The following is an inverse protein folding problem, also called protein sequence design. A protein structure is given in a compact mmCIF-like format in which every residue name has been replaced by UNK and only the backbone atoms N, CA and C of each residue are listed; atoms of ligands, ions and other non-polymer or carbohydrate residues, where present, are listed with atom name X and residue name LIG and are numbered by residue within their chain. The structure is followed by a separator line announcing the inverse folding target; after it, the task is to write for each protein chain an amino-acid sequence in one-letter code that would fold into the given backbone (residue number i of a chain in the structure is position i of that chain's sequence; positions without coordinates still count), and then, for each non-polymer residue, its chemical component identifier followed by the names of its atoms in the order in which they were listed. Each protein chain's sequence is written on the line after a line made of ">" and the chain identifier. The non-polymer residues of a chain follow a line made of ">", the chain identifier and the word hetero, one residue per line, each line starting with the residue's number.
data_IF_491447012320
#
_entry.id   IF_491447012320
#
_cell.length_a   1.000
_cell.length_b   1.000
_cell.length_c   1.000
_cell.angle_alpha   90.00
_cell.angle_beta   90.00
_cell.angle_gamma   90.00
#
_symmetry.space_group_name_H-M   'P 1'
#
loop_
_entity.id
_entity.type
_entity.pdbx_description
1 polymer ?
#
# COMPACT_ATOMS: atom_id res chain seq x y z
N UNK A 1 12.68 -9.60 10.66
CA UNK A 1 11.67 -8.94 10.96
C UNK A 1 10.55 -8.86 10.39
N UNK A 2 11.21 -7.85 8.88
CA UNK A 2 10.29 -7.93 7.90
C UNK A 2 9.49 -9.29 7.04
N UNK A 3 9.94 -9.94 7.41
CA UNK A 3 9.37 -11.58 6.94
C UNK A 3 8.21 -11.78 7.78
N UNK A 4 8.60 -11.91 8.91
CA UNK A 4 7.71 -11.93 10.07
C UNK A 4 6.54 -11.18 9.64
N UNK A 5 6.86 -10.35 10.11
CA UNK A 5 5.11 -9.03 9.96
C UNK A 5 4.72 -9.84 8.05
N UNK A 6 5.49 -10.10 6.99
CA UNK A 6 4.63 -10.59 5.92
C UNK A 6 4.08 -11.71 6.08
N UNK A 7 4.47 -12.43 6.92
CA UNK A 7 4.17 -14.38 7.19
C UNK A 7 2.85 -14.17 8.36
N UNK A 8 2.93 -13.12 8.84
CA UNK A 8 1.90 -12.53 10.16
C UNK A 8 0.72 -12.14 9.43
N UNK A 9 0.75 -11.31 8.72
CA UNK A 9 -0.29 -10.71 8.06
C UNK A 9 -1.22 -11.61 6.84
N UNK A 10 0.00 -12.39 5.96
CA UNK A 10 -0.32 -13.24 5.52
C UNK A 10 -1.31 -14.51 5.85
N UNK A 11 -0.82 -14.90 6.94
CA UNK A 11 -2.35 -15.78 7.84
C UNK A 11 -3.14 -15.29 8.47
N UNK A 12 -3.44 -14.07 9.02
CA UNK A 12 -4.36 -13.38 9.55
C UNK A 12 -5.35 -13.15 8.45
N UNK A 13 -4.83 -12.74 6.71
CA UNK A 13 -5.51 -12.82 6.09
C UNK A 13 -6.38 -13.76 5.43
N UNK A 14 -5.89 -15.13 5.21
CA UNK A 14 -5.79 -16.10 5.25
C UNK A 14 -7.05 -16.77 5.47
N UNK A 15 -6.94 -16.58 7.08
CA UNK A 15 -7.81 -16.59 8.13
C UNK A 15 -9.33 -16.04 8.35
N UNK A 16 -9.38 -14.87 7.39
CA UNK A 16 -10.34 -14.20 7.46
C UNK A 16 -10.80 -14.04 5.67
N UNK A 17 -10.61 -15.39 5.10
CA UNK A 17 -11.23 -15.35 3.62
C UNK A 17 -10.25 -14.56 2.72
N UNK A 18 -9.27 -13.57 3.15
CA UNK A 18 -8.89 -12.33 1.95
C UNK A 18 -7.73 -13.08 1.60
N UNK A 19 -7.52 -13.83 0.03
CA UNK A 19 -6.43 -13.62 -0.74
C UNK A 19 -6.03 -12.37 -1.25
N UNK A 20 -4.42 -12.26 -0.37
CA UNK A 20 -3.54 -11.30 -0.98
C UNK A 20 -2.23 -11.20 -1.16
N UNK A 21 -1.98 -10.67 -2.40
CA UNK A 21 -0.47 -10.79 -2.71
C UNK A 21 0.30 -9.60 -1.67
N UNK A 22 1.51 -10.26 -0.72
CA UNK A 22 1.88 -9.05 0.05
C UNK A 22 3.27 -9.12 -0.28
N UNK A 23 3.96 -7.70 -0.89
CA UNK A 23 5.04 -7.83 -1.12
C UNK A 23 6.05 -6.58 0.22
N UNK A 24 7.18 -6.83 0.11
CA UNK A 24 8.04 -5.98 0.93
C UNK A 24 8.92 -5.25 0.08
N UNK A 25 8.95 -3.97 0.38
CA UNK A 25 9.69 -2.82 -0.56
C UNK A 25 10.25 -1.96 0.87
N UNK A 26 12.00 -1.99 0.48
CA UNK A 26 12.98 -0.89 0.94
C UNK A 26 12.82 0.54 -0.16
N UNK A 27 12.85 1.50 0.69
CA UNK A 27 13.22 2.49 0.17
C UNK A 27 14.71 2.71 -0.38
N UNK A 28 15.11 3.28 -1.69
CA UNK A 28 16.55 3.40 -1.97
C UNK A 28 17.07 4.17 -0.74
N UNK A 29 18.33 4.16 -0.46
CA UNK A 29 19.43 4.94 0.19
C UNK A 29 19.19 6.60 -0.32
N UNK A 30 19.10 6.60 -1.20
CA UNK A 30 19.30 8.00 -2.01
C UNK A 30 18.05 8.76 -1.37
N UNK A 31 16.67 8.14 -1.95
CA UNK A 31 15.58 8.90 -1.57
C UNK A 31 15.25 8.78 0.46
N UNK A 32 16.28 8.53 0.82
CA UNK A 32 16.28 8.49 2.29
C UNK A 32 17.36 9.24 2.54
N UNK A 33 18.13 9.69 1.57
CA UNK A 33 19.11 10.92 2.29
C UNK A 33 18.61 12.36 1.44
N UNK A 34 17.83 12.31 0.40
CA UNK A 34 17.14 13.55 -0.23
C UNK A 34 16.25 14.39 1.22
N UNK A 35 15.56 13.20 1.63
CA UNK A 35 14.59 13.25 2.81
C UNK A 35 14.98 14.00 3.89
N UNK A 36 16.32 13.52 4.26
CA UNK A 36 17.08 13.99 5.46
C UNK A 36 17.75 15.49 5.21
N UNK A 37 18.33 15.67 4.02
CA UNK A 37 18.78 17.04 3.39
C UNK A 37 17.68 17.81 3.32
N UNK A 38 16.72 17.84 2.42
CA UNK A 38 15.54 18.59 2.21
C UNK A 38 14.28 18.74 3.17
N UNK A 39 13.94 18.33 3.90
CA UNK A 39 13.37 18.12 5.04
C UNK A 39 13.76 17.93 6.31
N UNK A 40 15.05 18.50 6.62
CA UNK A 40 15.70 18.46 8.18
C UNK A 40 15.21 17.44 9.47
N UNK A 41 15.12 16.21 8.46
CA UNK A 41 14.31 14.82 9.33
C UNK A 41 15.72 14.61 9.89
N UNK A 42 15.85 13.84 11.20
CA UNK A 42 16.32 13.39 11.81
C UNK A 42 16.63 11.42 11.72
N UNK A 43 18.00 11.16 11.45
CA UNK A 43 17.89 9.87 11.05
C UNK A 43 17.17 9.07 12.38
N UNK A 44 17.02 9.03 13.47
CA UNK A 44 16.14 8.72 13.91
C UNK A 44 14.33 8.35 13.47
N UNK A 45 14.25 9.37 12.49
CA UNK A 45 12.78 9.92 12.29
C UNK A 45 12.70 9.18 10.48
N UNK A 46 13.38 8.58 10.48
CA UNK A 46 13.22 7.83 9.01
C UNK A 46 12.54 6.33 9.81
N UNK A 47 11.04 7.08 9.48
CA UNK A 47 9.94 5.75 9.95
C UNK A 47 9.43 5.45 8.36
N UNK A 48 10.04 5.40 7.38
CA UNK A 48 9.45 5.49 6.60
C UNK A 48 10.58 4.05 5.19
N UNK A 49 11.54 3.86 5.62
CA UNK A 49 12.61 3.02 4.79
C UNK A 49 11.76 1.45 4.46
N UNK A 50 10.86 0.82 5.33
CA UNK A 50 10.12 -0.23 5.07
C UNK A 50 8.47 0.32 4.62
N UNK A 51 8.56 -0.61 3.70
CA UNK A 51 6.89 -0.72 3.23
C UNK A 51 6.68 -1.62 2.47
N UNK A 52 5.42 -1.98 3.15
CA UNK A 52 4.40 -3.45 2.84
C UNK A 52 3.61 -2.88 1.75
N UNK A 53 3.60 -3.79 0.61
CA UNK A 53 2.26 -4.12 -0.19
C UNK A 53 1.46 -4.66 0.04
N UNK A 54 0.07 -4.89 -0.10
CA UNK A 54 -1.00 -5.86 0.05
C UNK A 54 -1.75 -5.47 -0.74
N UNK A 55 -1.62 -6.73 -1.94
CA UNK A 55 -2.70 -6.27 -3.26
C UNK A 55 -4.24 -7.26 -2.71
N UNK A 56 -5.18 -6.76 -3.11
CA UNK A 56 -6.57 -7.62 -2.79
C UNK A 56 -6.89 -7.62 -4.56
N UNK A 57 -8.35 -8.57 -3.89
CA UNK A 57 -9.39 -8.96 -5.11
C UNK A 57 -10.09 -7.38 -5.75
N UNK A 58 -10.52 -6.69 -4.58
CA UNK A 58 -11.25 -5.69 -4.70
C UNK A 58 -11.54 -4.61 -3.97
N UNK A 59 -12.32 -3.77 -3.86
CA UNK A 59 -11.94 -2.53 -3.14
C UNK A 59 -12.72 -3.03 -1.39
N UNK A 60 -13.55 -3.59 -1.80
CA UNK A 60 -14.49 -3.80 -0.41
C UNK A 60 -13.35 -4.87 0.55
N UNK A 61 -12.83 -5.70 0.16
CA UNK A 61 -11.48 -6.24 0.62
C UNK A 61 -9.97 -5.63 0.70
N UNK A 62 -9.81 -4.32 0.45
CA UNK A 62 -8.99 -3.48 0.88
C UNK A 62 -9.23 -2.75 2.02
N UNK A 63 -10.74 -1.98 2.43
CA UNK A 63 -11.29 -1.68 3.71
C UNK A 63 -11.11 -2.75 4.37
N UNK A 64 -11.39 -3.96 4.52
CA UNK A 64 -11.54 -5.46 5.59
C UNK A 64 -9.77 -5.52 5.64
N UNK A 65 -8.67 -5.81 4.92
CA UNK A 65 -7.80 -6.32 5.04
C UNK A 65 -7.10 -4.30 5.74
N UNK A 66 -7.72 -3.40 5.66
CA UNK A 66 -7.25 -2.10 6.53
C UNK A 66 -7.71 -2.37 8.09
N UNK A 67 -8.72 -2.97 8.16
CA UNK A 67 -9.39 -3.65 9.89
C UNK A 67 -8.67 -4.41 10.00
N UNK A 68 -8.35 -5.60 9.40
CA UNK A 68 -7.53 -6.77 9.84
C UNK A 68 -6.00 -5.84 10.49
N UNK A 69 -5.58 -5.23 9.53
CA UNK A 69 -4.35 -4.79 10.05
C UNK A 69 -4.00 -3.89 11.08
N UNK A 70 -5.13 -2.98 11.15
CA UNK A 70 -5.57 -2.21 12.71
C UNK A 70 -5.71 -2.71 14.11
N UNK A 71 -6.48 -3.94 13.73
CA UNK A 71 -6.79 -4.92 14.93
C UNK A 71 -5.41 -5.56 15.36
N UNK A 72 -4.28 -5.74 14.40
CA UNK A 72 -3.03 -6.80 14.81
C UNK A 72 -1.90 -5.79 14.98
N UNK A 73 -1.95 -4.82 15.03
CA UNK A 73 -1.44 -3.54 15.37
C UNK A 73 -1.39 -2.34 15.63
N UNK A 74 -0.36 -1.79 16.37
CA UNK A 74 -0.87 -0.16 16.75
C UNK A 74 -0.68 0.74 15.49
N UNK A 75 -1.57 1.82 15.16
CA UNK A 75 -1.17 2.15 14.30
C UNK A 75 -1.55 3.79 14.49
N UNK A 76 -0.86 4.45 13.50
CA UNK A 76 -0.81 6.68 13.50
C UNK A 76 -1.96 6.72 13.04
N UNK A 77 -3.26 6.92 13.62
CA UNK A 77 -4.33 7.41 13.17
C UNK A 77 -3.60 8.86 12.00
N UNK A 78 -3.25 9.43 12.55
CA UNK A 78 -2.86 10.48 11.76
C UNK A 78 -1.92 10.57 10.64
N UNK A 79 -1.75 9.01 10.01
CA UNK A 79 -0.68 8.54 8.80
C UNK A 79 -2.07 7.99 8.00
N UNK A 80 -2.97 7.80 8.24
CA UNK A 80 -4.00 7.16 7.53
C UNK A 80 -4.84 8.28 6.42
N UNK A 81 -4.07 7.77 5.51
CA UNK A 81 -4.33 8.41 3.65
C UNK A 81 -5.24 7.48 3.22
N UNK A 82 -6.61 7.74 2.75
CA UNK A 82 -7.47 7.21 1.82
C UNK A 82 -7.48 7.60 0.54
N UNK A 83 -6.33 7.26 -0.29
CA UNK A 83 -6.68 7.39 -1.87
C UNK A 83 -7.41 6.96 -3.04
N UNK A 84 -8.14 5.93 -1.84
CA UNK A 84 -9.28 5.24 -2.92
C UNK A 84 -10.52 6.24 -3.27
N UNK A 85 -11.00 6.99 -1.74
CA UNK A 85 -11.85 7.85 -1.49
C UNK A 85 -10.92 9.06 -2.11
N UNK A 86 -10.26 9.56 -1.91
CA UNK A 86 -9.60 10.69 -2.37
C UNK A 86 -8.25 10.58 -3.42
N UNK A 87 -8.42 10.14 -4.64
CA UNK A 87 -7.31 9.44 -5.78
C UNK A 87 -6.70 11.18 -5.35
N UNK A 88 -5.60 11.03 -6.22
CA UNK A 88 -4.12 11.67 -6.63
C UNK A 88 -4.49 12.30 -7.45
N UNK A 89 -4.09 13.73 -7.77
CA UNK A 89 -4.22 14.19 -9.16
C UNK A 89 -3.86 13.07 -10.80
N UNK A 90 -2.66 12.80 -10.65
CA UNK A 90 -2.56 11.32 -11.14
C UNK A 90 -3.60 9.95 -11.04
N UNK A 91 -4.63 10.47 -10.75
CA UNK A 91 -5.33 8.87 -10.64
C UNK A 91 -5.16 7.89 -9.68
N UNK A 92 -3.88 8.06 -9.19
CA UNK A 92 -3.26 7.30 -8.06
C UNK A 92 -4.13 7.07 -6.85
N UNK A 93 -4.77 5.42 -6.97
CA UNK A 93 -5.60 4.89 -5.26
C UNK A 93 -4.74 3.92 -4.54
N UNK A 94 -4.88 3.72 -3.32
CA UNK A 94 -4.37 3.21 -2.80
C UNK A 94 -4.75 3.68 -1.25
N UNK A 95 -4.99 2.74 -0.67
CA UNK A 95 -4.82 2.44 1.26
C UNK A 95 -3.53 3.15 2.20
N UNK A 96 -2.97 3.76 2.46
CA UNK A 96 -1.93 4.23 3.27
C UNK A 96 -1.93 4.09 4.54
N UNK A 97 -1.38 3.36 5.45
CA UNK A 97 -1.64 3.93 7.32
C UNK A 97 0.22 3.17 7.66
N UNK A 98 0.36 3.75 8.81
CA UNK A 98 1.40 3.35 9.17
C UNK A 98 1.41 2.62 10.65
N UNK A 99 1.90 1.18 10.59
CA UNK A 99 1.86 0.65 11.92
C UNK A 99 3.01 0.50 12.76
N UNK A 100 3.06 0.35 13.75
CA UNK A 100 4.05 0.40 14.79
C UNK A 100 4.23 -1.96 14.79
N UNK A 101 5.56 -1.85 15.40
CA UNK A 101 5.79 -3.43 15.76
C UNK A 101 6.02 -3.16 16.96
N UNK A 102 5.89 -4.50 17.58
CA UNK A 102 6.76 -4.50 19.08
C UNK A 102 7.76 -4.19 19.37
N UNK A 103 8.81 -4.07 18.34
CA UNK A 103 10.36 -3.94 18.12
C UNK A 103 10.15 -2.73 18.09
N UNK A 104 9.24 -1.60 18.30
CA UNK A 104 8.94 0.05 17.65
C UNK A 104 9.77 0.66 16.77
N UNK A 105 9.42 -0.31 15.46
CA UNK A 105 9.60 0.08 14.27
C UNK A 105 8.40 0.55 13.86
N UNK A 106 8.67 1.60 12.71
CA UNK A 106 7.59 1.75 11.73
C UNK A 106 7.57 1.09 10.44
N UNK A 107 6.17 0.61 9.97
CA UNK A 107 6.01 -0.17 8.91
C UNK A 107 5.00 1.36 8.20
N UNK A 108 4.98 1.01 6.94
CA UNK A 108 4.24 2.17 5.74
C UNK A 108 3.49 0.48 5.04
N UNK A 109 2.17 0.57 5.37
CA UNK A 109 1.31 -0.16 4.60
C UNK A 109 0.68 0.29 3.45
N UNK A 110 0.60 -0.34 2.34
CA UNK A 110 -0.56 0.51 1.25
C UNK A 110 -0.99 -0.71 0.79
N UNK A 111 -2.64 -0.71 0.94
CA UNK A 111 -3.53 -1.57 0.52
C UNK A 111 -4.07 -1.09 -0.94
N UNK A 112 -4.45 -1.88 -2.00
CA UNK A 112 -4.95 -1.84 -2.99
C UNK A 112 -5.39 -2.80 -4.11
N UNK A 113 -6.52 -3.01 -4.77
CA UNK A 113 -6.71 -4.01 -5.54
C UNK A 113 -6.02 -4.36 -6.80
N UNK A 114 -6.63 -4.95 -7.31
CA UNK A 114 -5.46 -5.63 -9.08
C UNK A 114 -5.21 -4.49 -9.57
N UNK A 115 -6.37 -3.79 -10.29
CA UNK A 115 -6.71 -2.69 -11.01
C UNK A 115 -5.74 -1.41 -10.77
N UNK A 116 -6.14 -1.28 -9.28
CA UNK A 116 -5.16 0.01 -9.01
C UNK A 116 -3.73 -0.11 -8.67
N UNK A 117 -3.33 -1.77 -8.63
CA UNK A 117 -1.92 -1.66 -8.43
C UNK A 117 -1.54 -1.34 -10.10
N UNK A 118 -1.98 -1.87 -11.63
CA UNK A 118 -1.83 -2.21 -12.51
C UNK A 118 -1.58 -0.59 -13.13
N UNK A 119 -2.83 0.08 -12.78
CA UNK A 119 -2.45 1.91 -12.79
C UNK A 119 -1.43 2.03 -12.05
N UNK A 120 -0.71 2.18 -11.27
CA UNK A 120 -0.03 2.52 -10.44
C UNK A 120 1.66 2.10 -11.15
N UNK A 121 1.52 1.08 -11.61
CA UNK A 121 3.13 0.57 -11.87
C UNK A 121 3.32 0.72 -13.62
N UNK A 122 1.68 1.03 -14.39
CA UNK A 122 2.29 1.35 -15.26
C UNK A 122 1.79 2.70 -16.09
N UNK A 123 1.27 3.35 -15.17
CA UNK A 123 1.44 4.89 -15.50
C UNK A 123 0.40 4.95 -15.89
N UNK A 124 -0.60 6.18 -16.15
CA UNK A 124 -2.05 6.46 -16.39
C UNK A 124 -1.89 6.48 -17.64
N UNK A 125 -1.05 6.14 -18.68
CA UNK A 125 -1.16 5.64 -20.30
C UNK A 125 -1.72 4.37 -20.72
N UNK A 126 -1.32 3.28 -19.40
CA UNK A 126 -2.09 2.00 -20.10
C UNK A 126 -3.59 1.69 -19.40
N UNK A 127 -4.00 2.84 -18.53
CA UNK A 127 -5.26 2.22 -18.69
C UNK A 127 -6.55 3.37 -19.59
N UNK A 128 -5.72 3.72 -20.62
CA UNK A 128 -6.39 4.64 -21.77
C UNK A 128 -6.57 3.39 -22.54
N UNK A 129 -5.89 1.91 -22.52
CA UNK A 129 -6.04 1.05 -23.40
C UNK A 129 -6.84 0.29 -23.11
N UNK A 130 -6.99 -0.13 -21.71
CA UNK A 130 -7.47 -1.46 -21.41
C UNK A 130 -9.13 -0.58 -21.16
N UNK A 131 -9.21 0.67 -21.48
CA UNK A 131 -11.04 1.50 -21.47
C UNK A 131 -11.38 1.14 -23.12
N UNK A 132 -10.21 1.67 -23.78
CA UNK A 132 -10.77 1.29 -25.51
C UNK A 132 -10.64 -0.15 -25.95
N UNK A 133 -9.61 -1.24 -25.09
CA UNK A 133 -10.16 -2.39 -25.52
C UNK A 133 -11.63 -2.97 -24.80
N UNK A 134 -12.06 -2.91 -23.69
CA UNK A 134 -13.28 -2.82 -23.33
C UNK A 134 -14.35 -2.66 -24.49
N UNK A 135 -14.06 -0.87 -24.51
CA UNK A 135 -15.09 -0.01 -25.49
C UNK A 135 -15.57 -0.68 -26.84
N UNK A 136 -14.13 -1.23 -27.86
CA UNK A 136 -13.78 -1.91 -29.04
C UNK A 136 -14.35 -2.98 -28.62
N UNK A 137 -14.17 -3.78 -27.70
CA UNK A 137 -15.10 -5.81 -27.64
C UNK A 137 -16.82 -5.66 -27.20
N UNK A 138 -17.07 -4.50 -27.06
CA UNK A 138 -18.37 -4.19 -26.67
C UNK A 138 -19.00 -3.59 -28.07
N UNK A 139 -18.02 -3.77 -29.37
CA UNK A 139 -19.16 -2.76 -30.59
C UNK A 139 -18.87 -3.41 -31.81
N UNK A 140 -18.68 -4.64 -31.60
CA UNK A 140 -18.87 -6.06 -32.16
C UNK A 140 -19.99 -7.02 -31.94
#
# INVERSE_FOLDING_TARGET
>A
MFQKVIKHLSHNLSKHDITAKITGRIKHPVSILYKLYRKGIKIEQLTDIFAIRIVVLDEEKCYKTLKIVHNLYEYEKDKLKNYIDNPKPNGYQSLHTVIITEDQYRIEIQIRNENMHYHAESGGAAHWRYKSDLINALKF
#
